data_IF_911267664745
#
_entry.id   IF_911267664745
#
_cell.length_a   1.000
_cell.length_b   1.000
_cell.length_c   1.000
_cell.angle_alpha   90.00
_cell.angle_beta   90.00
_cell.angle_gamma   90.00
#
_symmetry.space_group_name_H-M   'P 1'
#
loop_
_entity.id
_entity.type
_entity.pdbx_description
1 polymer ?
#
# COMPACT_ATOMS: atom_id res chain seq x y z
N UNK A 1 29.50 -21.08 -14.35
CA UNK A 1 29.44 -20.76 -14.68
C UNK A 1 28.52 -20.02 -14.31
N UNK A 2 28.36 -20.27 -14.12
CA UNK A 2 27.74 -19.85 -14.15
C UNK A 2 26.51 -19.50 -13.66
N UNK A 3 26.91 -19.78 -13.71
CA UNK A 3 26.47 -19.60 -13.17
C UNK A 3 25.56 -18.52 -12.75
N UNK A 4 25.67 -18.69 -13.12
CA UNK A 4 24.93 -17.88 -12.49
C UNK A 4 24.28 -17.85 -12.84
N UNK A 5 24.15 -17.68 -12.85
CA UNK A 5 24.20 -17.49 -12.67
C UNK A 5 23.10 -16.48 -12.74
N UNK A 6 23.09 -17.10 -12.75
CA UNK A 6 22.63 -16.85 -12.13
C UNK A 6 21.80 -15.84 -12.27
N UNK A 7 21.97 -16.46 -12.28
CA UNK A 7 21.32 -15.96 -11.55
C UNK A 7 20.97 -14.64 -11.77
N UNK A 8 20.76 -14.96 -11.59
CA UNK A 8 20.18 -14.51 -11.35
C UNK A 8 19.22 -13.46 -11.31
N UNK A 9 19.19 -14.09 -11.47
CA UNK A 9 19.00 -13.58 -11.59
C UNK A 9 18.54 -12.41 -11.24
N UNK A 10 18.61 -12.91 -11.05
CA UNK A 10 18.09 -12.11 -10.86
C UNK A 10 17.62 -11.04 -10.52
N UNK A 11 18.08 -11.27 -10.65
CA UNK A 11 17.72 -10.28 -10.49
C UNK A 11 17.42 -8.92 -10.55
N UNK A 12 17.06 -8.95 -11.13
CA UNK A 12 16.84 -7.57 -11.35
C UNK A 12 15.45 -8.04 -10.81
N UNK A 13 14.59 -6.86 -10.57
CA UNK A 13 13.77 -6.73 -9.45
C UNK A 13 12.78 -6.76 -10.82
N UNK A 14 11.89 -7.69 -11.36
CA UNK A 14 10.82 -8.04 -12.16
C UNK A 14 9.20 -7.35 -11.28
N UNK A 15 8.68 -6.89 -12.16
CA UNK A 15 7.34 -6.13 -11.73
C UNK A 15 6.73 -7.86 -11.42
N UNK A 16 5.94 -7.00 -10.64
CA UNK A 16 4.52 -8.30 -9.76
C UNK A 16 3.58 -8.68 -11.00
N UNK A 17 3.46 -10.15 -10.82
CA UNK A 17 2.67 -10.46 -11.66
C UNK A 17 1.46 -10.34 -10.67
N UNK A 18 1.26 -10.34 -10.03
CA UNK A 18 -0.19 -10.12 -9.03
C UNK A 18 -0.76 -8.45 -8.66
N UNK A 19 -1.73 -8.98 -9.44
CA UNK A 19 -2.41 -7.32 -9.51
C UNK A 19 -2.96 -6.92 -8.44
N UNK A 20 -2.68 -7.35 -7.19
CA UNK A 20 -3.14 -6.68 -5.77
C UNK A 20 -1.62 -6.05 -5.46
N UNK A 21 -0.61 -7.14 -5.64
CA UNK A 21 0.80 -5.87 -5.73
C UNK A 21 1.06 -5.29 -6.25
N UNK A 22 0.90 -4.75 -7.44
CA UNK A 22 1.12 -4.30 -8.32
C UNK A 22 0.11 -2.84 -7.86
N UNK A 23 -1.26 -2.95 -7.75
CA UNK A 23 -2.18 -2.01 -7.16
C UNK A 23 -1.22 -1.17 -5.74
N UNK A 24 -0.84 -2.79 -4.80
CA UNK A 24 -0.41 -1.69 -3.64
C UNK A 24 1.03 -0.74 -4.03
N UNK A 25 1.83 -1.55 -5.08
CA UNK A 25 2.96 -0.68 -5.24
C UNK A 25 2.70 0.53 -5.59
N UNK A 26 1.42 0.83 -6.23
CA UNK A 26 0.69 1.99 -6.94
C UNK A 26 0.50 2.69 -5.42
N UNK A 27 -0.23 2.80 -5.10
CA UNK A 27 -0.25 3.39 -3.55
C UNK A 27 0.92 3.81 -2.94
N UNK A 28 1.73 2.94 -2.64
CA UNK A 28 2.92 3.75 -1.66
C UNK A 28 3.71 4.20 -2.36
N UNK A 29 3.57 4.60 -3.50
CA UNK A 29 4.34 5.62 -5.03
C UNK A 29 3.31 6.80 -4.37
N UNK A 30 1.81 6.48 -4.23
CA UNK A 30 1.01 8.15 -4.12
C UNK A 30 1.84 8.18 -2.68
N UNK A 31 1.70 7.63 -1.72
CA UNK A 31 2.30 7.85 -0.43
C UNK A 31 3.54 8.86 -0.97
N UNK A 32 4.58 7.98 -1.44
CA UNK A 32 5.92 8.73 -1.79
C UNK A 32 6.06 9.99 -2.35
N UNK A 33 5.39 9.89 -3.33
CA UNK A 33 4.88 11.37 -3.87
C UNK A 33 4.19 12.32 -3.10
N UNK A 34 3.71 12.43 -1.40
CA UNK A 34 3.16 13.43 -0.87
C UNK A 34 4.59 14.31 -0.01
N UNK A 35 6.15 13.25 -0.04
CA UNK A 35 6.88 14.31 0.43
C UNK A 35 6.80 14.30 1.94
N UNK A 36 6.44 13.28 2.43
CA UNK A 36 6.58 12.53 4.20
C UNK A 36 8.32 12.67 4.27
N UNK A 37 8.56 12.37 5.62
CA UNK A 37 9.53 12.19 6.31
C UNK A 37 10.35 11.04 6.02
N UNK A 38 9.66 10.36 5.71
CA UNK A 38 10.56 9.28 4.48
C UNK A 38 9.69 8.49 3.82
N UNK A 39 10.13 7.79 2.64
CA UNK A 39 9.33 6.32 2.26
C UNK A 39 8.71 5.60 2.97
N UNK A 40 7.79 5.84 2.41
CA UNK A 40 6.68 3.96 2.97
C UNK A 40 7.56 2.63 2.37
N UNK A 41 7.81 2.02 3.30
CA UNK A 41 8.22 0.33 2.91
C UNK A 41 7.25 -0.56 3.25
N UNK A 42 6.50 -2.06 2.82
CA UNK A 42 5.91 -2.99 2.94
C UNK A 42 6.90 -3.56 4.05
N UNK A 43 6.19 -4.24 4.72
CA UNK A 43 6.26 -4.98 6.06
C UNK A 43 6.44 -4.60 7.37
N UNK A 44 7.08 -4.95 8.49
CA UNK A 44 7.34 -4.71 10.08
C UNK A 44 8.18 -3.10 9.98
N UNK A 45 7.48 -2.48 11.08
CA UNK A 45 8.43 -1.64 11.58
C UNK A 45 9.80 -1.85 11.64
N UNK A 46 10.88 -0.69 11.22
CA UNK A 46 11.96 -1.40 11.91
C UNK A 46 12.51 0.01 12.71
N UNK A 47 13.94 -0.40 12.61
CA UNK A 47 14.35 0.88 13.62
C UNK A 47 14.59 2.19 13.07
N UNK A 48 14.25 2.87 13.80
CA UNK A 48 14.18 4.83 13.58
C UNK A 48 13.01 5.12 13.00
N UNK A 49 12.89 6.37 12.39
CA UNK A 49 11.71 6.97 12.34
C UNK A 49 11.42 6.06 10.62
N UNK A 50 10.26 5.66 10.67
CA UNK A 50 9.82 5.05 9.46
C UNK A 50 8.22 4.90 9.44
N UNK A 51 7.92 4.35 8.28
CA UNK A 51 6.73 4.32 7.54
C UNK A 51 6.69 3.18 6.50
N UNK A 52 5.63 2.13 7.43
CA UNK A 52 5.03 1.00 6.44
C UNK A 52 3.76 0.68 6.12
N UNK A 53 3.82 -0.21 5.71
CA UNK A 53 2.38 -0.68 5.22
C UNK A 53 2.35 -2.51 5.05
N UNK A 54 0.99 -3.14 5.21
CA UNK A 54 1.24 -4.66 4.68
C UNK A 54 -0.58 -4.22 4.68
N UNK A 55 -0.53 -5.32 3.67
CA UNK A 55 -2.19 -5.92 2.95
C UNK A 55 -2.56 -7.15 4.39
N UNK A 56 -4.04 -6.52 4.72
CA UNK A 56 -4.29 -7.43 5.52
C UNK A 56 -5.31 -8.19 5.35
N UNK A 57 -6.27 -8.92 5.84
CA UNK A 57 -6.70 -10.06 5.22
C UNK A 57 -8.04 -9.59 3.84
N UNK A 58 -8.42 -9.93 2.94
CA UNK A 58 -9.09 -9.43 1.83
C UNK A 58 -9.65 -10.57 1.38
N UNK A 59 -11.20 -9.78 0.99
CA UNK A 59 -11.87 -11.04 -0.01
C UNK A 59 -12.53 -10.76 -1.01
N UNK A 60 -12.50 -11.89 -1.91
CA UNK A 60 -13.54 -10.84 -3.22
C UNK A 60 -15.04 -10.27 -2.73
N UNK A 61 -15.14 -9.43 -3.36
CA UNK A 61 -16.54 -8.69 -2.71
C UNK A 61 -17.24 -9.19 -3.59
N UNK A 62 -17.34 -9.22 -5.34
CA UNK A 62 -18.21 -8.86 -6.16
C UNK A 62 -16.98 -9.67 -7.16
N UNK A 63 -18.20 -10.56 -8.04
CA UNK A 63 -17.79 -11.50 -9.73
C UNK A 63 -18.96 -10.97 -9.85
N UNK A 64 -18.88 -10.19 -11.01
CA UNK A 64 -19.57 -9.74 -12.46
C UNK A 64 -19.89 -11.38 -13.77
N UNK A 65 -20.64 -10.99 -14.30
CA UNK A 65 -21.01 -11.97 -15.71
C UNK A 65 -19.71 -11.89 -16.15
N UNK A 66 -18.85 -11.17 -16.67
CA UNK A 66 -17.89 -10.93 -16.97
C UNK A 66 -16.78 -10.60 -16.60
N UNK A 67 -16.32 -11.89 -15.41
CA UNK A 67 -15.87 -12.07 -14.42
C UNK A 67 -14.84 -11.11 -14.04
N UNK A 68 -15.10 -9.90 -13.81
CA UNK A 68 -14.48 -9.10 -13.19
C UNK A 68 -14.62 -8.93 -11.82
N UNK A 69 -14.00 -8.85 -10.73
CA UNK A 69 -14.03 -9.00 -9.09
C UNK A 69 -13.89 -7.30 -9.12
N UNK A 70 -14.26 -7.19 -7.92
CA UNK A 70 -14.15 -5.56 -7.00
C UNK A 70 -13.72 -6.55 -5.62
N UNK A 71 -12.40 -6.02 -5.55
CA UNK A 71 -11.74 -6.78 -4.47
C UNK A 71 -11.40 -5.51 -3.29
N UNK A 72 -11.61 -5.63 -1.98
CA UNK A 72 -11.20 -4.55 -1.31
C UNK A 72 -10.05 -5.19 -0.57
N UNK A 73 -9.30 -4.01 -0.43
CA UNK A 73 -7.58 -4.53 0.23
C UNK A 73 -7.39 -3.97 1.32
N UNK A 74 -7.63 -4.49 2.52
CA UNK A 74 -7.35 -3.45 3.56
C UNK A 74 -5.85 -3.57 4.12
N UNK A 75 -5.51 -2.35 3.88
CA UNK A 75 -3.78 -1.63 4.07
C UNK A 75 -3.87 -1.18 5.35
N UNK A 76 -2.98 -1.69 6.01
CA UNK A 76 -2.85 -1.47 7.53
C UNK A 76 -1.25 -0.34 7.26
N UNK A 77 -1.27 1.21 7.82
CA UNK A 77 -0.54 1.81 7.41
C UNK A 77 -0.18 2.10 9.06
N UNK A 78 1.36 2.01 9.33
CA UNK A 78 2.15 2.11 10.57
C UNK A 78 3.03 3.04 10.79
N UNK A 79 3.49 3.91 11.84
CA UNK A 79 4.66 5.02 11.53
C UNK A 79 4.92 4.53 13.09
N UNK A 80 6.55 5.16 12.83
CA UNK A 80 7.15 5.39 14.07
C UNK A 80 8.13 6.60 13.98
N UNK A 81 7.67 7.61 14.99
CA UNK A 81 8.76 9.09 14.57
C UNK A 81 9.19 9.04 16.25
N UNK A 82 10.48 9.85 16.55
CA UNK A 82 10.82 10.83 17.90
C UNK A 82 9.19 11.58 18.29
N UNK A 83 8.94 12.24 17.41
CA UNK A 83 8.43 13.61 17.23
C UNK A 83 7.11 13.35 17.09
N UNK A 84 5.96 12.98 17.78
CA UNK A 84 4.59 12.86 17.58
C UNK A 84 3.77 13.79 16.59
N UNK A 85 4.25 15.12 16.64
CA UNK A 85 3.43 16.20 15.45
C UNK A 85 4.18 15.56 13.85
N UNK A 86 4.91 15.12 14.06
CA UNK A 86 5.53 15.01 12.63
C UNK A 86 4.77 13.33 12.30
N UNK A 87 4.74 12.89 13.20
CA UNK A 87 4.30 11.31 12.56
C UNK A 87 2.42 11.64 12.45
N UNK A 88 2.25 12.38 13.54
CA UNK A 88 0.44 12.57 13.21
C UNK A 88 0.38 13.17 12.00
N UNK A 89 1.43 14.30 11.61
CA UNK A 89 0.83 14.79 10.01
C UNK A 89 1.18 14.13 9.22
N UNK A 90 1.94 13.18 8.78
CA UNK A 90 2.28 12.41 8.34
C UNK A 90 1.53 11.72 7.98
N UNK A 91 1.00 10.77 9.12
CA UNK A 91 -0.13 9.58 8.93
C UNK A 91 -1.96 10.42 8.50
N UNK A 92 -2.11 11.42 9.00
CA UNK A 92 -3.02 12.24 8.56
C UNK A 92 -3.08 12.47 7.09
N UNK A 93 -1.83 13.12 6.53
CA UNK A 93 -1.65 13.26 5.45
C UNK A 93 -2.11 12.20 4.53
N UNK A 94 -1.75 11.19 4.54
CA UNK A 94 -1.87 9.77 3.80
C UNK A 94 -3.20 9.81 3.48
N UNK A 95 -3.80 9.79 4.75
CA UNK A 95 -5.35 9.75 4.79
C UNK A 95 -6.31 10.36 3.88
N UNK A 96 -5.73 11.85 4.20
CA UNK A 96 -6.56 12.94 3.97
C UNK A 96 -6.21 13.02 2.14
N UNK A 97 -5.00 12.82 1.88
CA UNK A 97 -4.49 12.69 0.25
C UNK A 97 -4.88 11.75 -0.22
N UNK A 98 -4.88 10.59 -0.27
CA UNK A 98 -5.23 9.43 -0.89
C UNK A 98 -6.87 9.06 -0.81
N UNK A 99 -7.95 9.96 -0.14
CA UNK A 99 -9.00 9.20 -0.46
C UNK A 99 -9.87 10.28 -0.87
N UNK A 100 -9.10 11.76 -1.19
CA UNK A 100 -9.37 12.70 -1.94
C UNK A 100 -9.01 12.82 -3.44
N UNK A 101 -8.68 11.90 -4.25
CA UNK A 101 -8.08 11.98 -5.10
C UNK A 101 -9.46 11.93 -6.28
N UNK A 102 -8.97 12.70 -7.48
CA UNK A 102 -10.47 12.51 -8.46
C UNK A 102 -10.10 11.24 -9.25
N UNK A 103 -9.04 10.60 -9.37
CA UNK A 103 -8.34 9.83 -10.34
C UNK A 103 -7.50 8.86 -9.53
N UNK A 104 -7.74 7.49 -9.44
CA UNK A 104 -6.65 6.84 -9.38
C UNK A 104 -5.75 5.88 -9.78
N UNK A 105 -4.94 5.18 -9.48
CA UNK A 105 -4.09 4.63 -10.63
C UNK A 105 -4.90 3.52 -11.39
N UNK A 106 -4.32 3.24 -12.18
CA UNK A 106 -4.74 1.19 -12.85
C UNK A 106 -3.47 1.15 -13.62
N UNK A 107 -3.29 0.07 -13.87
CA UNK A 107 -2.49 -0.77 -14.76
C UNK A 107 -3.13 -1.30 -16.18
N UNK A 108 -2.57 -2.42 -16.08
CA UNK A 108 -3.27 -3.41 -17.81
C UNK A 108 -4.35 -3.71 -17.27
N UNK A 109 -4.51 -4.40 -16.53
CA UNK A 109 -5.59 -5.44 -16.09
C UNK A 109 -6.14 -5.02 -14.60
N UNK A 110 -6.24 -4.42 -13.97
CA UNK A 110 -6.56 -3.33 -13.12
C UNK A 110 -6.95 -1.98 -12.50
N UNK A 111 -7.74 -1.78 -11.98
CA UNK A 111 -7.25 -0.24 -11.87
C UNK A 111 -8.32 -0.18 -10.07
N UNK A 112 -7.58 1.14 -9.27
CA UNK A 112 -8.01 1.08 -8.33
C UNK A 112 -8.84 2.39 -8.43
N UNK A 113 -10.37 1.64 -8.01
CA UNK A 113 -11.47 2.45 -8.18
C UNK A 113 -12.29 3.74 -6.81
N UNK A 114 -11.55 3.25 -5.16
CA UNK A 114 -11.84 3.61 -4.32
C UNK A 114 -10.60 3.95 -3.14
N UNK A 115 -10.34 4.74 -2.86
CA UNK A 115 -9.42 4.51 -1.59
C UNK A 115 -10.13 5.42 -0.27
N UNK A 116 -10.44 4.42 0.40
CA UNK A 116 -11.14 4.94 1.70
C UNK A 116 -10.64 4.82 3.24
N UNK A 117 -10.89 5.63 4.21
CA UNK A 117 -10.03 5.47 5.40
C UNK A 117 -10.99 4.45 6.35
N UNK A 118 -10.36 3.57 6.51
CA UNK A 118 -10.91 2.21 7.68
C UNK A 118 -11.19 2.21 8.85
N UNK A 119 -9.78 2.59 9.05
CA UNK A 119 -9.14 3.05 10.59
C UNK A 119 -8.64 4.33 10.56
N UNK A 120 -9.04 5.52 11.60
CA UNK A 120 -8.20 6.64 11.01
C UNK A 120 -7.16 6.35 12.30
N UNK A 121 -5.90 7.30 11.86
CA UNK A 121 -4.28 7.20 12.57
C UNK A 121 -4.48 7.57 13.92
N UNK A 122 -3.64 6.67 14.46
CA UNK A 122 -4.20 7.16 16.14
C UNK A 122 -2.86 6.35 16.83
N UNK A 123 -2.18 6.98 18.22
CA UNK A 123 -1.58 6.31 18.47
C UNK A 123 -1.28 5.11 19.65
N UNK A 124 -0.95 3.88 18.82
CA UNK A 124 -0.84 2.86 19.95
C UNK A 124 0.05 2.52 20.74
N UNK A 125 1.08 3.64 20.68
CA UNK A 125 1.99 3.28 21.95
C UNK A 125 3.25 4.20 21.87
N UNK A 126 4.45 3.34 22.48
CA UNK A 126 5.79 4.13 22.17
C UNK A 126 6.14 3.18 22.75
N UNK A 127 7.66 3.00 22.13
CA UNK A 127 8.47 2.09 22.11
C UNK A 127 10.31 2.37 23.20
N UNK A 128 10.86 1.56 23.81
CA UNK A 128 11.54 1.64 24.45
C UNK A 128 12.27 2.57 23.83
N UNK A 129 12.63 3.39 22.86
CA UNK A 129 13.51 3.78 22.59
C UNK A 129 12.75 5.28 22.33
N UNK A 130 12.12 5.19 23.02
CA UNK A 130 11.07 6.33 23.21
C UNK A 130 10.51 6.92 21.92
N UNK A 131 9.75 6.31 20.87
CA UNK A 131 9.58 6.38 19.48
C UNK A 131 8.25 6.49 19.49
N UNK A 132 7.56 7.03 19.35
CA UNK A 132 5.93 7.11 19.22
C UNK A 132 5.72 6.65 17.80
N UNK A 133 4.47 5.14 18.28
CA UNK A 133 4.27 4.79 17.21
C UNK A 133 2.63 4.83 17.01
N UNK A 134 1.99 4.60 15.56
CA UNK A 134 0.47 5.29 15.01
C UNK A 134 0.25 4.67 14.64
N UNK A 135 -1.13 4.12 14.11
CA UNK A 135 -1.53 2.88 13.13
C UNK A 135 -2.73 3.04 12.74
N UNK A 136 -3.17 3.12 11.46
CA UNK A 136 -4.22 3.47 10.69
C UNK A 136 -4.32 2.49 9.87
N UNK A 137 -5.53 2.10 9.17
CA UNK A 137 -6.00 1.39 7.67
C UNK A 137 -6.82 1.97 6.77
N UNK A 138 -6.37 2.00 5.29
CA UNK A 138 -7.23 2.18 4.28
C UNK A 138 -7.84 0.91 3.92
N UNK A 139 -8.66 0.77 2.69
CA UNK A 139 -9.42 0.07 2.31
C UNK A 139 -9.42 0.55 0.61
N UNK A 140 -8.59 0.11 -0.14
CA UNK A 140 -8.48 0.25 -0.93
C UNK A 140 -9.45 -0.77 -2.45
N UNK A 141 -10.09 -0.39 -2.77
CA UNK A 141 -10.41 -0.82 -3.47
C UNK A 141 -10.47 -1.23 -4.92
N UNK A 142 -10.10 -2.60 -5.58
CA UNK A 142 -9.48 -3.04 -6.70
C UNK A 142 -10.19 -3.22 -7.15
N UNK A 143 -10.64 -3.21 -8.59
CA UNK A 143 -11.09 -3.34 -9.71
C UNK A 143 -10.38 -4.65 -10.58
N UNK A 144 -10.71 -5.79 -10.86
CA UNK A 144 -9.55 -6.68 -11.97
C UNK A 144 -10.49 -6.19 -13.06
N UNK A 145 -9.80 -6.06 -14.20
CA UNK A 145 -10.19 -5.92 -15.69
C UNK A 145 -9.91 -7.07 -16.20
N UNK A 146 -10.83 -8.28 -17.03
CA UNK A 146 -10.78 -8.71 -17.73
C UNK A 146 -11.01 -8.46 -19.02
N UNK A 147 -10.26 -8.67 -19.96
CA UNK A 147 -11.14 -8.51 -21.73
C UNK A 147 -11.27 -9.75 -22.02
N UNK A 148 -12.58 -9.31 -23.21
CA UNK A 148 -13.64 -10.21 -23.61
C UNK A 148 -13.53 -11.44 -24.39
N UNK A 149 -11.76 -11.15 -24.96
CA UNK A 149 -11.51 -11.78 -25.49
C UNK A 149 -10.32 -12.86 -25.20
N UNK A 150 -10.71 -13.17 -23.81
CA UNK A 150 -10.15 -13.82 -22.66
C UNK A 150 -8.46 -13.38 -22.52
N UNK A 151 -8.04 -12.67 -23.61
CA UNK A 151 -6.48 -12.80 -23.29
C UNK A 151 -5.80 -12.18 -22.19
#
# INVERSE_FOLDING_TARGET
>A
MSENEQAVTEEEPVASTSILNQAIEAVMALIDDLGLFTDIIRGALGTGNCLCCEIGPTSPETVWLDKNKYIPVDLTINGKHDNLQTLSDAMNGIHENLTMLFSYPSGDRWEIVDIATMTEPQVVGRESDNKWMMASALTVKVATLITPDGE
#
